data_IF_809697695621
#
_entry.id   IF_809697695621
#
_cell.length_a   1.000
_cell.length_b   1.000
_cell.length_c   1.000
_cell.angle_alpha   90.00
_cell.angle_beta   90.00
_cell.angle_gamma   90.00
#
_symmetry.space_group_name_H-M   'P 1'
#
loop_
_entity.id
_entity.type
_entity.pdbx_description
1 polymer ?
#
# COMPACT_ATOMS: atom_id res chain seq x y z
N UNK A 1 6.12 -26.39 22.33
CA UNK A 1 6.82 -24.66 22.43
C UNK A 1 5.80 -24.39 21.22
N UNK A 2 4.41 -23.49 21.99
CA UNK A 2 3.82 -22.67 21.48
C UNK A 2 4.11 -21.72 20.34
N UNK A 3 3.33 -21.90 19.40
CA UNK A 3 3.37 -20.71 18.48
C UNK A 3 4.13 -19.54 18.74
N UNK A 4 3.87 -19.16 19.77
CA UNK A 4 4.22 -17.53 20.16
C UNK A 4 5.39 -17.71 20.66
N UNK A 5 6.64 -18.90 20.55
CA UNK A 5 7.89 -18.96 21.02
C UNK A 5 8.47 -18.89 19.57
N UNK A 6 7.48 -19.12 18.55
CA UNK A 6 8.33 -18.98 17.03
C UNK A 6 8.67 -17.49 16.55
N UNK A 7 7.71 -16.64 17.46
CA UNK A 7 7.66 -15.38 17.01
C UNK A 7 8.79 -13.95 17.84
N UNK A 8 9.80 -14.60 18.25
CA UNK A 8 10.67 -14.03 19.02
C UNK A 8 11.82 -13.64 18.25
N UNK A 9 12.00 -14.09 17.30
CA UNK A 9 13.69 -13.15 16.73
C UNK A 9 13.24 -12.60 15.23
N UNK A 10 12.20 -12.53 15.06
CA UNK A 10 11.99 -11.14 14.01
C UNK A 10 12.42 -9.70 14.24
N UNK A 11 13.60 -9.00 14.37
CA UNK A 11 14.17 -7.96 14.45
C UNK A 11 12.65 -7.08 13.75
N UNK A 12 12.18 -5.92 14.49
CA UNK A 12 11.50 -4.74 14.11
C UNK A 12 11.56 -4.08 13.35
N UNK A 13 11.06 -4.09 12.17
CA UNK A 13 11.08 -3.59 10.93
C UNK A 13 11.62 -1.99 10.81
N UNK A 14 10.57 -1.25 12.17
CA UNK A 14 10.71 -0.07 12.56
C UNK A 14 12.11 0.46 13.37
N UNK A 15 12.97 -0.62 13.82
CA UNK A 15 14.56 -0.57 14.64
C UNK A 15 15.75 -0.66 14.06
N UNK A 16 15.60 -1.63 12.68
CA UNK A 16 16.56 -2.03 11.53
C UNK A 16 17.79 -0.99 11.80
N UNK A 17 18.64 -0.83 11.69
CA UNK A 17 19.99 -0.46 11.62
C UNK A 17 21.11 -1.14 11.02
N UNK A 18 22.49 -0.47 10.39
CA UNK A 18 23.20 -1.16 10.05
C UNK A 18 23.46 -2.26 8.92
N UNK A 19 24.02 -3.21 8.54
CA UNK A 19 23.79 -3.98 8.12
C UNK A 19 22.41 -5.28 8.01
N UNK A 20 21.55 -5.07 8.75
CA UNK A 20 20.11 -5.76 9.00
C UNK A 20 19.22 -4.32 8.32
N UNK A 21 19.30 -3.10 8.08
CA UNK A 21 18.46 -2.19 7.46
C UNK A 21 18.97 -2.54 5.96
N UNK A 22 20.59 -2.39 5.48
CA UNK A 22 20.92 -2.79 4.43
C UNK A 22 20.65 -3.99 3.86
N UNK A 23 20.17 -4.68 4.37
CA UNK A 23 19.92 -6.13 3.77
C UNK A 23 17.92 -6.24 3.72
N UNK A 24 16.98 -5.41 4.19
CA UNK A 24 15.58 -5.06 4.23
C UNK A 24 15.76 -4.30 3.06
N UNK A 25 16.22 -2.96 2.63
CA UNK A 25 16.04 -2.56 1.54
C UNK A 25 16.61 -2.95 0.23
N UNK A 26 17.25 -3.97 0.27
CA UNK A 26 18.15 -4.68 -0.72
C UNK A 26 17.06 -5.81 -0.93
N UNK A 27 16.20 -6.80 -0.20
CA UNK A 27 15.42 -7.18 0.17
C UNK A 27 13.88 -6.74 -0.29
N UNK A 28 13.62 -5.35 0.13
CA UNK A 28 12.54 -4.38 -0.45
C UNK A 28 12.82 -4.74 -2.12
N UNK A 29 13.65 -3.95 -2.48
CA UNK A 29 13.69 -3.70 -3.63
C UNK A 29 13.48 -4.62 -4.64
N UNK A 30 14.48 -6.14 -4.27
CA UNK A 30 14.23 -7.23 -5.46
C UNK A 30 12.73 -7.89 -5.05
N UNK A 31 11.92 -7.54 -4.04
CA UNK A 31 10.49 -7.70 -4.07
C UNK A 31 9.43 -7.14 -5.14
N UNK A 32 10.28 -5.74 -4.93
CA UNK A 32 9.54 -4.44 -5.93
C UNK A 32 9.94 -5.15 -7.61
N UNK A 33 11.00 -5.40 -7.53
CA UNK A 33 11.28 -5.96 -9.22
C UNK A 33 10.79 -7.05 -9.51
N UNK A 34 10.27 -7.88 -8.40
CA UNK A 34 10.07 -9.53 -8.90
C UNK A 34 8.60 -8.70 -9.17
N UNK A 35 7.55 -7.89 -8.50
CA UNK A 35 6.44 -7.75 -8.72
C UNK A 35 6.08 -7.52 -10.29
N UNK A 36 6.94 -7.16 -11.13
CA UNK A 36 6.81 -5.89 -12.26
C UNK A 36 7.58 -6.85 -13.49
N UNK A 37 8.40 -7.66 -13.21
CA UNK A 37 9.49 -8.50 -14.21
C UNK A 37 8.91 -9.21 -15.38
N UNK A 38 7.92 -10.04 -14.71
CA UNK A 38 6.73 -11.01 -16.04
C UNK A 38 5.67 -9.69 -16.27
N UNK A 39 5.72 -8.65 -16.26
CA UNK A 39 4.56 -7.64 -17.05
C UNK A 39 5.24 -7.82 -18.55
N UNK A 40 4.46 -7.51 -19.70
CA UNK A 40 4.68 -7.35 -21.42
C UNK A 40 5.16 -5.61 -21.24
N UNK A 41 5.69 -5.49 -22.41
CA UNK A 41 5.66 -3.90 -22.36
C UNK A 41 3.95 -3.02 -22.32
N UNK A 42 3.21 -3.58 -23.25
CA UNK A 42 1.89 -3.37 -22.96
C UNK A 42 1.39 -2.74 -21.56
N UNK A 43 1.41 -3.47 -20.82
CA UNK A 43 1.26 -3.82 -19.61
C UNK A 43 2.07 -2.89 -18.71
N UNK A 44 2.87 -2.45 -19.11
CA UNK A 44 4.19 -1.81 -18.70
C UNK A 44 3.77 -0.37 -18.82
N UNK A 45 2.64 0.07 -20.22
CA UNK A 45 1.85 1.08 -20.02
C UNK A 45 0.29 1.22 -20.06
N UNK A 46 -0.19 1.09 -18.76
CA UNK A 46 -1.77 0.90 -18.44
C UNK A 46 -2.67 1.89 -18.78
N UNK A 47 -3.80 1.60 -19.30
CA UNK A 47 -4.34 2.84 -19.60
C UNK A 47 -5.03 3.78 -18.09
N UNK A 48 -5.24 5.16 -18.48
CA UNK A 48 -5.23 6.38 -17.38
C UNK A 48 -6.31 5.46 -16.68
N UNK A 49 -6.05 5.62 -14.99
CA UNK A 49 -7.13 5.64 -14.99
C UNK A 49 -7.19 5.33 -13.66
N UNK A 50 -7.98 6.21 -12.84
CA UNK A 50 -7.33 6.45 -10.85
C UNK A 50 -7.24 5.64 -10.18
N UNK A 51 -6.22 5.65 -9.43
CA UNK A 51 -5.24 5.13 -8.99
C UNK A 51 -4.38 4.07 -9.22
N UNK A 52 -4.38 4.67 -10.82
CA UNK A 52 -3.50 3.61 -11.22
C UNK A 52 -1.95 4.60 -11.73
N UNK A 53 -1.05 4.04 -11.88
CA UNK A 53 -0.03 5.07 -12.56
C UNK A 53 0.76 3.54 -13.70
N UNK A 54 1.79 4.59 -14.31
CA UNK A 54 2.61 3.55 -15.32
C UNK A 54 3.52 2.94 -14.31
N UNK A 55 3.97 1.67 -14.96
CA UNK A 55 4.83 1.31 -14.06
C UNK A 55 6.45 1.37 -14.13
N UNK A 56 6.81 2.51 -15.05
CA UNK A 56 8.14 3.18 -14.80
C UNK A 56 7.91 4.21 -14.04
N UNK A 57 6.82 4.90 -14.21
CA UNK A 57 6.65 6.47 -13.02
C UNK A 57 6.99 5.90 -11.37
N UNK A 58 5.98 4.99 -11.18
CA UNK A 58 6.31 4.43 -9.96
C UNK A 58 7.53 3.97 -9.78
N UNK A 59 8.45 3.30 -10.59
CA UNK A 59 9.57 2.66 -9.97
C UNK A 59 11.01 3.82 -9.85
N UNK A 60 10.38 5.04 -10.95
CA UNK A 60 11.28 6.03 -10.56
C UNK A 60 10.81 7.09 -9.76
N UNK A 61 9.62 7.23 -9.40
CA UNK A 61 9.39 7.65 -8.11
C UNK A 61 9.98 6.90 -7.09
N UNK A 62 9.90 5.54 -6.64
CA UNK A 62 10.26 4.81 -5.35
C UNK A 62 11.95 5.42 -5.32
N UNK A 63 12.48 5.22 -6.68
CA UNK A 63 14.25 5.34 -6.46
C UNK A 63 14.17 7.11 -6.22
N UNK A 64 13.86 8.02 -6.89
CA UNK A 64 12.88 9.28 -6.42
C UNK A 64 13.26 9.29 -4.98
N UNK A 65 12.31 9.00 -4.37
CA UNK A 65 12.06 9.49 -2.90
C UNK A 65 12.60 8.76 -1.56
N UNK A 66 13.61 8.27 -2.45
CA UNK A 66 14.87 7.62 -1.60
C UNK A 66 15.79 8.60 -1.55
N UNK A 67 15.78 8.89 -3.09
CA UNK A 67 17.33 9.60 -3.41
C UNK A 67 17.20 11.06 -2.34
N UNK A 68 15.96 11.43 -2.98
CA UNK A 68 15.79 13.14 -2.21
C UNK A 68 15.81 13.02 -1.05
N UNK A 69 15.50 12.18 0.28
CA UNK A 69 15.35 12.49 1.41
C UNK A 69 16.40 11.84 2.26
N UNK A 70 17.14 10.99 1.59
CA UNK A 70 18.49 10.46 2.67
C UNK A 70 19.64 11.33 1.68
N UNK A 71 19.82 11.27 0.24
CA UNK A 71 21.33 11.63 0.00
C UNK A 71 20.97 13.05 -0.50
N UNK A 72 20.17 13.98 -0.58
CA UNK A 72 20.13 15.51 -1.20
C UNK A 72 19.68 16.50 0.10
N UNK A 73 19.89 15.90 1.33
CA UNK A 73 19.56 16.55 2.34
C UNK A 73 20.77 17.89 2.66
N UNK A 74 20.79 18.82 3.48
CA UNK A 74 19.86 19.46 4.24
C UNK A 74 18.64 19.98 3.32
N UNK A 75 17.24 19.56 4.29
CA UNK A 75 15.96 19.82 2.78
C UNK A 75 15.24 21.43 3.57
N UNK A 76 14.35 22.25 2.44
CA UNK A 76 13.70 23.05 3.23
C UNK A 76 12.84 23.19 2.27
N UNK A 77 11.53 23.91 2.69
CA UNK A 77 10.25 24.04 2.14
C UNK A 77 10.30 25.22 1.79
N UNK A 78 9.23 25.40 0.46
CA UNK A 78 9.36 27.04 -0.06
C UNK A 78 8.18 27.66 0.36
N UNK A 79 7.66 29.06 -0.07
CA UNK A 79 5.88 29.53 0.44
C UNK A 79 4.94 28.62 -0.05
N UNK A 80 5.02 27.29 -1.30
CA UNK A 80 4.12 27.04 -1.30
C UNK A 80 4.17 25.31 -0.65
N UNK A 81 4.72 25.41 0.21
CA UNK A 81 5.15 24.23 1.04
C UNK A 81 5.73 22.78 0.19
N UNK A 82 5.78 22.66 -0.93
CA UNK A 82 7.36 21.95 -1.79
C UNK A 82 8.85 22.13 -0.78
N UNK A 83 8.37 20.39 -0.65
CA UNK A 83 9.79 20.04 -0.30
C UNK A 83 11.29 20.18 -1.25
N UNK A 84 12.22 20.88 -0.55
CA UNK A 84 13.80 21.26 -2.26
C UNK A 84 14.80 20.23 -1.20
N UNK A 85 15.47 19.99 -1.85
CA UNK A 85 16.85 19.04 -1.50
C UNK A 85 18.07 20.06 -1.65
N UNK A 86 18.82 20.16 -1.31
CA UNK A 86 20.26 21.15 -0.97
C UNK A 86 21.05 20.40 -1.97
N UNK A 87 21.08 19.51 -2.15
CA UNK A 87 22.05 18.96 -3.55
C UNK A 87 20.90 18.32 -4.50
N UNK A 88 21.47 18.40 -6.20
CA UNK A 88 20.94 18.04 -7.30
C UNK A 88 20.71 16.60 -7.26
N UNK A 89 19.76 16.23 -8.26
CA UNK A 89 19.30 14.43 -8.70
C UNK A 89 20.80 14.26 -9.17
N UNK A 90 21.19 12.85 -8.61
CA UNK A 90 22.09 12.34 -9.14
C UNK A 90 22.02 11.30 -10.05
N UNK A 91 20.58 10.21 -9.62
CA UNK A 91 20.09 8.70 -10.21
C UNK A 91 18.89 9.16 -11.10
N UNK A 92 17.72 9.68 -10.36
CA UNK A 92 16.26 9.55 -10.78
C UNK A 92 15.86 10.65 -11.09
N UNK A 93 16.28 11.74 -11.73
CA UNK A 93 16.17 12.76 -12.50
C UNK A 93 15.29 14.27 -11.89
N UNK A 94 14.73 14.98 -12.68
CA UNK A 94 14.33 16.39 -11.73
C UNK A 94 13.01 15.95 -10.66
N UNK A 95 12.76 16.43 -9.76
CA UNK A 95 11.84 16.70 -8.91
C UNK A 95 10.64 16.84 -9.70
N UNK A 96 10.17 17.79 -10.69
CA UNK A 96 8.94 17.97 -11.43
C UNK A 96 8.31 16.87 -12.33
N UNK A 97 9.66 16.05 -12.48
CA UNK A 97 8.73 14.21 -13.03
C UNK A 97 8.02 13.67 -11.75
N UNK A 98 8.93 13.17 -10.86
CA UNK A 98 8.69 12.29 -10.12
C UNK A 98 8.00 12.37 -8.55
N UNK A 99 8.45 14.03 -8.09
CA UNK A 99 7.51 14.36 -7.07
C UNK A 99 6.08 14.06 -7.50
N UNK A 100 5.26 13.37 -6.25
CA UNK A 100 4.30 12.74 -6.85
C UNK A 100 2.89 14.14 -6.40
N UNK A 101 3.82 15.13 -5.49
CA UNK A 101 3.32 16.38 -4.86
C UNK A 101 3.21 17.70 -6.28
N UNK A 102 3.87 17.20 -7.00
CA UNK A 102 3.96 18.44 -8.04
C UNK A 102 3.80 17.45 -9.48
N UNK A 103 3.77 16.77 -9.94
CA UNK A 103 3.23 16.33 -10.96
C UNK A 103 1.68 15.64 -11.09
N UNK A 104 0.85 16.51 -11.78
CA UNK A 104 -0.27 16.03 -11.55
C UNK A 104 -0.55 14.89 -12.42
N UNK A 105 -1.58 13.84 -11.56
CA UNK A 105 -1.42 12.72 -11.96
C UNK A 105 -1.20 11.93 -13.92
N UNK A 106 -2.55 12.60 -14.30
CA UNK A 106 -2.81 12.52 -15.66
C UNK A 106 -1.83 13.36 -16.46
N UNK A 107 -0.65 13.81 -15.91
CA UNK A 107 0.72 13.59 -16.82
C UNK A 107 1.23 12.73 -16.79
N UNK A 108 1.54 11.73 -15.91
CA UNK A 108 2.22 10.59 -15.67
C UNK A 108 2.45 10.06 -16.92
N UNK A 109 1.20 9.79 -17.67
CA UNK A 109 1.09 9.35 -18.99
C UNK A 109 1.77 10.04 -20.04
N UNK A 110 2.21 11.24 -20.43
CA UNK A 110 2.28 12.17 -20.96
C UNK A 110 3.58 12.78 -21.17
N UNK A 111 4.39 12.69 -19.72
CA UNK A 111 5.85 13.06 -19.59
C UNK A 111 6.72 12.35 -20.11
N UNK A 112 8.17 12.48 -20.60
CA UNK A 112 9.29 11.08 -20.83
C UNK A 112 8.96 10.87 -19.26
N UNK A 113 8.96 9.09 -19.92
CA UNK A 113 9.60 8.15 -18.58
C UNK A 113 10.72 7.69 -19.04
N UNK A 114 11.82 7.25 -18.19
CA UNK A 114 12.84 5.76 -18.48
C UNK A 114 12.06 4.97 -19.14
N UNK A 115 13.25 4.36 -20.08
CA UNK A 115 12.85 3.29 -20.27
C UNK A 115 12.99 1.91 -19.40
N UNK A 116 12.60 1.00 -19.65
CA UNK A 116 12.44 -0.51 -18.92
C UNK A 116 14.48 -0.91 -18.45
N UNK A 117 14.65 -0.01 -19.52
CA UNK A 117 16.60 -0.97 -19.53
C UNK A 117 17.05 0.36 -19.26
N UNK A 118 16.84 1.40 -18.90
CA UNK A 118 17.36 2.41 -18.09
C UNK A 118 16.67 2.60 -16.99
N UNK A 119 15.90 2.07 -17.00
CA UNK A 119 15.63 2.09 -15.13
C UNK A 119 16.33 1.04 -14.14
N UNK A 120 16.67 -0.21 -14.76
CA UNK A 120 17.61 -1.09 -14.13
C UNK A 120 18.83 -0.40 -13.79
N UNK A 121 19.78 0.35 -14.58
CA UNK A 121 21.14 0.44 -13.52
C UNK A 121 20.45 1.97 -12.53
N UNK A 122 20.09 2.75 -13.12
CA UNK A 122 19.01 3.77 -12.01
C UNK A 122 18.80 3.47 -10.61
N UNK A 123 18.13 2.35 -10.74
CA UNK A 123 17.44 1.84 -9.24
C UNK A 123 18.42 1.02 -8.84
N UNK A 124 19.19 0.30 -9.41
CA UNK A 124 20.95 -0.47 -8.38
C UNK A 124 21.10 0.79 -7.85
N UNK A 125 22.06 1.76 -8.75
CA UNK A 125 23.37 3.14 -7.96
C UNK A 125 22.30 3.51 -7.77
N UNK A 126 21.32 3.80 -7.26
CA UNK A 126 20.61 5.30 -6.00
C UNK A 126 20.34 4.12 -4.98
N UNK A 127 19.69 2.42 -4.96
CA UNK A 127 19.61 1.76 -3.64
C UNK A 127 21.31 1.55 -3.10
N UNK A 128 22.28 1.44 -4.10
CA UNK A 128 23.60 1.11 -3.61
C UNK A 128 24.20 2.49 -2.51
N UNK A 129 23.89 3.78 -3.46
CA UNK A 129 24.14 4.97 -2.57
C UNK A 129 23.48 5.37 -1.78
N UNK A 130 22.41 5.01 -1.01
CA UNK A 130 21.90 5.13 -0.07
C UNK A 130 21.99 4.26 1.10
N UNK A 131 22.28 2.62 0.98
CA UNK A 131 22.76 2.20 1.58
C UNK A 131 24.57 2.62 2.33
N UNK A 132 25.10 2.99 0.99
CA UNK A 132 26.55 3.33 1.84
C UNK A 132 26.58 4.61 2.55
N UNK A 133 24.92 5.14 2.66
CA UNK A 133 24.82 6.24 3.55
C UNK A 133 24.82 5.50 4.95
N UNK A 134 24.23 4.29 5.41
CA UNK A 134 23.81 3.85 6.59
C UNK A 134 25.11 4.02 7.29
N UNK A 135 26.32 3.49 7.27
CA UNK A 135 27.64 3.78 8.28
C UNK A 135 27.82 4.95 8.93
N UNK A 136 28.01 5.99 7.97
CA UNK A 136 27.84 7.01 8.09
C UNK A 136 26.82 7.70 9.45
N UNK A 137 25.64 7.18 9.13
CA UNK A 137 24.69 7.90 10.13
C UNK A 137 24.36 6.85 11.42
N UNK A 138 24.74 5.62 11.27
CA UNK A 138 24.80 4.72 12.41
C UNK A 138 25.61 5.27 13.59
N UNK A 139 27.22 5.81 13.11
CA UNK A 139 28.00 6.24 13.92
C UNK A 139 27.96 7.47 14.41
N UNK A 140 27.17 7.94 13.92
CA UNK A 140 26.50 9.38 14.66
C UNK A 140 25.86 9.80 15.24
N UNK A 141 25.00 8.25 15.31
CA UNK A 141 23.89 8.25 16.51
C UNK A 141 23.68 7.89 18.44
N UNK A 142 25.22 8.32 18.01
CA UNK A 142 25.47 8.04 19.89
C UNK A 142 25.41 9.25 20.78
N UNK A 143 24.27 9.87 20.41
CA UNK A 143 24.12 11.71 20.78
C UNK A 143 22.52 10.69 22.36
N UNK A 144 23.43 11.23 23.24
CA UNK A 144 22.72 10.73 24.44
C UNK A 144 21.25 11.49 24.48
N UNK A 145 20.89 12.52 23.76
CA UNK A 145 19.66 13.70 23.51
C UNK A 145 18.72 12.73 22.56
N UNK A 146 17.67 12.69 23.48
CA UNK A 146 16.66 12.22 23.07
C UNK A 146 15.56 13.17 22.01
N UNK A 147 15.65 14.25 22.38
CA UNK A 147 15.14 14.89 21.51
C UNK A 147 16.13 15.05 19.88
N UNK A 148 17.45 14.54 19.88
CA UNK A 148 18.24 14.96 18.18
C UNK A 148 17.16 14.00 17.14
N UNK A 149 17.14 14.50 16.41
CA UNK A 149 16.72 13.73 14.90
C UNK A 149 17.16 11.99 14.63
N UNK A 150 16.42 11.61 14.65
CA UNK A 150 16.74 9.77 14.22
C UNK A 150 17.78 9.76 12.63
N UNK A 151 18.66 10.01 12.28
CA UNK A 151 19.54 10.11 11.31
C UNK A 151 19.01 8.71 10.39
N UNK A 152 18.85 7.83 10.92
CA UNK A 152 17.93 6.81 9.67
C UNK A 152 16.56 7.14 9.84
N UNK A 153 15.84 7.74 9.98
CA UNK A 153 14.59 8.16 9.61
C UNK A 153 14.08 7.89 8.53
N UNK A 154 15.28 8.77 7.56
CA UNK A 154 14.65 8.64 5.99
C UNK A 154 14.71 7.55 5.50
N UNK A 155 16.14 6.67 6.12
CA UNK A 155 16.03 5.36 5.31
C UNK A 155 14.49 4.19 5.72
N UNK A 156 14.63 4.10 6.93
CA UNK A 156 13.33 3.63 7.51
C UNK A 156 12.36 4.04 6.79
N UNK A 157 11.68 5.31 6.34
CA UNK A 157 10.66 6.25 5.58
C UNK A 157 10.70 4.87 4.11
N UNK A 158 12.30 5.40 3.70
CA UNK A 158 12.41 4.87 2.36
C UNK A 158 11.98 3.48 2.19
N UNK A 159 12.73 2.40 3.31
CA UNK A 159 12.04 0.79 3.66
C UNK A 159 10.39 0.64 3.44
N UNK A 160 9.94 1.43 4.02
CA UNK A 160 7.92 1.21 4.17
C UNK A 160 7.71 1.98 2.88
N UNK A 161 8.44 3.21 2.42
CA UNK A 161 7.34 3.43 1.31
C UNK A 161 7.52 2.86 -0.11
N UNK A 162 9.06 2.01 -0.46
CA UNK A 162 9.29 0.97 -1.39
C UNK A 162 8.10 -0.11 -0.96
N UNK A 163 8.07 -0.54 0.07
CA UNK A 163 6.67 -1.90 0.37
C UNK A 163 5.29 -1.25 0.38
N UNK A 164 5.06 0.08 0.74
CA UNK A 164 3.72 0.36 0.18
C UNK A 164 3.66 0.64 -1.38
N UNK A 165 4.77 1.08 -1.83
CA UNK A 165 4.28 0.55 -3.59
C UNK A 165 4.49 -1.04 -4.22
N UNK A 166 5.06 -1.64 -3.41
CA UNK A 166 5.11 -3.39 -3.72
C UNK A 166 3.38 -3.52 -3.46
N UNK A 167 3.06 -3.00 -2.34
CA UNK A 167 1.31 -3.24 -2.13
C UNK A 167 0.18 -2.38 -3.50
N UNK A 168 1.27 -1.07 -3.94
CA UNK A 168 0.26 -1.01 -4.95
C UNK A 168 0.60 -1.46 -6.15
N UNK A 169 1.62 -2.23 -6.31
CA UNK A 169 1.21 -2.90 -7.63
C UNK A 169 0.69 -4.00 -7.69
N UNK A 170 0.78 -4.78 -6.73
CA UNK A 170 -0.38 -6.36 -6.45
C UNK A 170 -1.47 -5.48 -6.65
N UNK A 171 -2.44 -4.71 -6.25
CA UNK A 171 -3.75 -4.19 -6.38
C UNK A 171 -3.81 -3.27 -7.66
N UNK A 172 -2.75 -2.66 -8.11
CA UNK A 172 -2.79 -1.58 -9.33
C UNK A 172 -2.88 -3.39 -10.80
N UNK A 173 -2.42 -4.26 -10.51
CA UNK A 173 -2.30 -5.64 -11.24
C UNK A 173 -3.52 -6.23 -11.34
N UNK A 174 -4.41 -6.50 -9.85
CA UNK A 174 -5.86 -6.93 -9.34
C UNK A 174 -6.56 -5.78 -10.52
N UNK A 175 -6.36 -4.84 -10.18
CA UNK A 175 -7.71 -3.65 -10.73
C UNK A 175 -7.65 -3.72 -12.33
N UNK A 176 -6.37 -4.15 -13.46
CA UNK A 176 -5.91 -4.19 -14.27
C UNK A 176 -6.67 -5.37 -14.68
N UNK A 177 -6.66 -6.22 -13.88
CA UNK A 177 -6.84 -7.79 -14.40
C UNK A 177 -5.44 -8.15 -15.17
N UNK A 178 -4.49 -8.01 -14.87
CA UNK A 178 -3.16 -8.82 -15.16
C UNK A 178 -3.31 -9.63 -13.96
N UNK A 179 -2.45 -11.03 -14.78
CA UNK A 179 -1.61 -12.24 -13.88
C UNK A 179 -1.12 -11.65 -12.46
N UNK A 180 -1.55 -12.58 -11.58
CA UNK A 180 -1.17 -12.38 -10.20
C UNK A 180 0.43 -12.62 -10.37
N UNK A 181 0.79 -11.64 -8.91
CA UNK A 181 2.24 -12.35 -9.01
C UNK A 181 2.22 -13.57 -8.58
N UNK A 182 3.17 -14.23 -8.49
CA UNK A 182 3.81 -15.80 -8.16
C UNK A 182 3.11 -15.76 -6.71
N UNK A 183 2.78 -17.07 -6.23
CA UNK A 183 2.58 -17.99 -5.27
C UNK A 183 1.32 -16.51 -4.41
N UNK A 184 0.55 -16.02 -4.59
CA UNK A 184 -0.27 -15.42 -4.32
C UNK A 184 -1.69 -16.16 -4.37
N UNK A 185 -2.04 -16.47 -3.06
CA UNK A 185 -3.47 -17.64 -2.72
C UNK A 185 -4.20 -16.26 -2.62
N UNK A 186 -5.60 -16.80 -3.15
CA UNK A 186 -6.44 -16.17 -2.75
C UNK A 186 -6.76 -16.41 -1.03
N UNK A 187 -6.73 -15.28 -0.12
CA UNK A 187 -6.52 -15.48 1.10
C UNK A 187 -8.10 -16.07 1.75
N UNK A 188 -8.17 -16.78 2.78
CA UNK A 188 -9.39 -17.48 3.46
C UNK A 188 -9.11 -16.78 4.66
N UNK A 189 -10.44 -16.60 5.45
CA UNK A 189 -11.18 -15.86 6.64
C UNK A 189 -11.67 -16.98 7.25
N UNK A 190 -10.55 -16.69 8.39
CA UNK A 190 -11.53 -17.93 9.84
C UNK A 190 -13.00 -18.12 10.49
N UNK A 191 -13.54 -18.97 10.86
CA UNK A 191 -14.56 -18.68 11.28
C UNK A 191 -15.19 -17.57 12.34
N UNK A 192 -16.32 -16.75 11.35
CA UNK A 192 -16.38 -15.60 12.83
C UNK A 192 -16.94 -15.53 13.94
N UNK A 193 -16.76 -14.84 14.56
CA UNK A 193 -17.39 -14.96 15.99
C UNK A 193 -17.38 -13.23 16.61
N UNK A 194 -18.43 -13.26 17.22
CA UNK A 194 -18.77 -11.74 17.66
C UNK A 194 -17.40 -11.55 19.34
N UNK A 195 -17.19 -11.00 19.38
CA UNK A 195 -16.24 -9.79 20.53
C UNK A 195 -16.76 -8.84 20.88
N UNK A 196 -17.15 -9.17 22.18
CA UNK A 196 -17.88 -8.12 23.08
C UNK A 196 -16.27 -7.25 23.74
N UNK A 197 -16.10 -6.43 23.61
CA UNK A 197 -14.86 -5.13 24.01
C UNK A 197 -15.74 -4.36 25.45
N UNK A 198 -15.39 -4.29 25.97
CA UNK A 198 -15.66 -3.35 27.07
C UNK A 198 -15.06 -1.65 26.70
N UNK A 199 -16.06 -0.97 27.53
CA UNK A 199 -15.43 0.57 27.05
C UNK A 199 -14.17 0.58 27.78
N UNK A 200 -12.65 1.34 27.10
CA UNK A 200 -11.77 1.99 27.93
C UNK A 200 -11.06 3.20 27.45
N UNK A 201 -10.36 3.46 28.58
CA UNK A 201 -9.49 4.64 27.75
C UNK A 201 -8.13 4.05 26.86
N UNK A 202 -8.08 4.30 25.70
CA UNK A 202 -7.29 3.68 25.05
C UNK A 202 -6.25 4.92 24.26
N UNK A 203 -4.98 4.73 23.96
CA UNK A 203 -4.18 5.35 23.57
C UNK A 203 -3.56 5.16 22.23
N UNK A 204 -3.82 6.16 20.57
CA UNK A 204 -3.74 5.48 19.81
C UNK A 204 -2.53 6.26 18.96
N UNK A 205 -2.16 5.83 18.37
CA UNK A 205 -0.30 6.37 17.80
C UNK A 205 0.46 6.02 18.56
N UNK A 206 1.74 6.66 18.14
CA UNK A 206 3.19 6.20 18.85
C UNK A 206 3.87 7.40 19.94
N UNK A 207 4.34 6.90 21.07
CA UNK A 207 4.81 8.14 21.57
C UNK A 207 6.07 8.01 20.95
N UNK A 208 6.45 9.71 21.02
CA UNK A 208 8.44 10.13 20.55
C UNK A 208 9.49 9.04 21.63
N UNK A 209 8.58 8.63 22.41
CA UNK A 209 9.56 7.93 23.44
C UNK A 209 9.54 6.47 23.32
N UNK A 210 9.63 6.04 22.40
CA UNK A 210 9.44 4.85 21.75
C UNK A 210 10.41 4.60 20.50
N UNK A 211 11.46 3.73 20.95
CA UNK A 211 12.59 3.61 19.76
C UNK A 211 11.95 3.38 18.32
N UNK A 212 12.57 3.67 17.50
CA UNK A 212 12.45 3.45 16.02
C UNK A 212 11.32 4.69 15.21
N UNK A 213 11.42 4.28 13.70
CA UNK A 213 10.38 4.96 12.95
C UNK A 213 9.03 4.75 13.42
N UNK A 214 8.48 6.10 13.33
CA UNK A 214 7.23 6.47 12.73
C UNK A 214 6.86 7.26 11.86
N UNK A 215 5.69 6.92 11.11
CA UNK A 215 5.42 8.19 10.10
C UNK A 215 4.16 9.53 10.84
N UNK A 216 4.50 10.10 10.21
CA UNK A 216 4.23 11.82 10.93
C UNK A 216 3.02 11.53 11.20
N UNK A 217 2.08 11.08 11.03
CA UNK A 217 0.60 11.13 10.93
C UNK A 217 0.27 9.92 12.53
N UNK A 218 1.46 9.46 12.64
CA UNK A 218 1.43 8.29 13.84
C UNK A 218 1.64 8.83 15.15
N UNK A 219 1.82 9.89 14.96
CA UNK A 219 2.53 10.79 16.07
C UNK A 219 2.00 12.61 16.61
N UNK A 220 1.44 13.32 17.49
CA UNK A 220 1.94 12.83 18.60
C UNK A 220 0.53 11.66 18.56
N UNK A 221 0.82 10.65 19.96
CA UNK A 221 0.02 9.80 20.38
C UNK A 221 -1.44 10.55 21.00
N UNK A 222 -2.83 9.95 21.02
CA UNK A 222 -3.88 10.62 21.16
C UNK A 222 -4.44 9.75 22.08
N UNK A 223 -5.17 9.64 23.30
CA UNK A 223 -5.49 9.59 24.40
C UNK A 223 -7.31 9.81 24.04
N UNK A 224 -8.21 8.23 23.55
CA UNK A 224 -9.45 8.35 23.36
C UNK A 224 -10.15 7.50 24.24
N UNK A 225 -11.83 8.25 24.56
CA UNK A 225 -12.35 7.24 25.40
C UNK A 225 -13.19 6.69 24.61
N UNK A 226 -13.10 5.17 24.26
CA UNK A 226 -14.09 4.70 23.98
C UNK A 226 -14.81 3.95 24.37
N UNK A 227 -16.53 3.96 24.00
CA UNK A 227 -17.48 2.89 24.67
C UNK A 227 -17.29 1.58 24.17
N UNK A 228 -17.79 0.60 25.05
CA UNK A 228 -17.99 -0.71 25.15
C UNK A 228 -18.56 -0.28 23.60
N UNK A 229 -18.15 -2.04 22.81
CA UNK A 229 -18.98 -2.46 21.24
C UNK A 229 -18.56 -3.72 21.17
N UNK A 230 -19.20 -4.27 19.95
CA UNK A 230 -19.46 -5.63 19.65
C UNK A 230 -18.49 -5.84 18.25
N UNK A 231 -17.79 -6.52 17.76
CA UNK A 231 -16.63 -6.30 16.58
C UNK A 231 -16.91 -7.83 16.15
N UNK A 232 -16.74 -8.20 14.93
CA UNK A 232 -16.76 -9.60 14.02
C UNK A 232 -14.98 -9.90 14.46
N UNK A 233 -14.77 -10.88 14.85
CA UNK A 233 -13.16 -11.17 15.12
C UNK A 233 -12.69 -11.71 13.31
N UNK A 234 -13.53 -11.96 12.63
CA UNK A 234 -12.88 -11.62 11.19
C UNK A 234 -13.48 -11.06 9.93
N UNK A 235 -12.78 -10.64 8.95
CA UNK A 235 -13.71 -9.88 8.05
C UNK A 235 -14.64 -10.31 7.53
N UNK A 236 -15.92 -9.94 6.49
CA UNK A 236 -16.55 -10.34 5.63
C UNK A 236 -15.95 -11.19 4.85
N UNK A 237 -16.94 -12.45 4.74
CA UNK A 237 -16.63 -13.31 4.01
C UNK A 237 -16.97 -13.35 2.25
N UNK A 238 -16.50 -13.66 1.26
CA UNK A 238 -17.25 -13.24 0.02
C UNK A 238 -18.19 -14.06 0.03
N UNK A 239 -18.37 -15.67 0.80
CA UNK A 239 -19.94 -16.30 0.46
C UNK A 239 -20.94 -15.12 1.96
N UNK A 240 -20.97 -14.49 2.50
CA UNK A 240 -21.40 -13.78 3.24
C UNK A 240 -21.57 -12.80 2.44
N UNK A 241 -21.08 -12.42 1.83
CA UNK A 241 -21.20 -11.07 0.93
C UNK A 241 -22.10 -11.65 -0.41
N UNK A 242 -22.00 -12.80 -0.78
CA UNK A 242 -22.73 -13.25 -1.73
C UNK A 242 -24.28 -13.21 -1.25
N UNK A 243 -24.51 -13.66 -0.04
CA UNK A 243 -25.65 -14.05 1.01
C UNK A 243 -26.17 -12.35 0.59
N UNK A 244 -25.52 -11.19 0.93
CA UNK A 244 -26.13 -10.24 1.04
C UNK A 244 -26.31 -9.84 -0.07
N UNK A 245 -25.83 -9.50 -1.02
CA UNK A 245 -26.04 -9.32 -2.39
C UNK A 245 -27.65 -10.36 -3.07
N UNK A 246 -27.70 -11.52 -3.14
CA UNK A 246 -28.87 -12.14 -3.39
C UNK A 246 -30.05 -11.83 -2.36
N UNK A 247 -29.94 -11.52 -1.41
CA UNK A 247 -30.66 -10.61 -0.27
C UNK A 247 -31.64 -9.21 -0.95
N UNK A 248 -30.93 -8.97 -2.31
CA UNK A 248 -31.17 -7.55 -2.62
C UNK A 248 -30.60 -6.14 -1.83
N UNK A 249 -29.68 -6.61 -1.28
CA UNK A 249 -28.95 -5.80 -0.13
C UNK A 249 -28.41 -4.29 -0.66
N UNK A 250 -28.24 -4.75 -2.10
CA UNK A 250 -28.09 -3.29 -2.91
C UNK A 250 -29.40 -2.54 -3.51
N UNK A 251 -30.56 -3.60 -3.48
CA UNK A 251 -31.69 -2.85 -3.62
C UNK A 251 -32.73 -2.14 -2.64
N UNK A 252 -32.15 -2.65 -1.18
CA UNK A 252 -32.55 -1.77 -0.03
C UNK A 252 -31.83 -0.84 0.64
N UNK A 253 -33.18 0.64 -0.03
CA UNK A 253 -32.22 2.03 0.49
C UNK A 253 -32.03 1.67 2.27
N UNK A 254 -32.77 1.68 3.06
CA UNK A 254 -32.03 1.26 4.36
C UNK A 254 -30.25 1.25 4.22
N UNK A 255 -29.89 0.36 3.71
CA UNK A 255 -28.10 -0.07 4.01
C UNK A 255 -27.47 1.48 2.90
N UNK A 256 -27.89 2.55 2.40
CA UNK A 256 -27.49 3.48 1.09
C UNK A 256 -27.92 4.77 1.90
N UNK A 257 -27.39 5.16 3.37
CA UNK A 257 -27.98 6.49 3.67
C UNK A 257 -27.06 7.54 2.86
N UNK A 258 -28.11 8.66 2.42
CA UNK A 258 -27.81 9.59 1.94
C UNK A 258 -26.57 9.86 0.36
N UNK A 259 -25.05 10.16 0.69
CA UNK A 259 -24.36 10.02 -0.36
C UNK A 259 -23.77 8.51 -0.91
N UNK A 260 -23.69 7.88 0.05
CA UNK A 260 -23.77 6.34 -0.83
C UNK A 260 -25.16 5.93 -1.56
N UNK A 261 -26.38 6.39 -1.45
CA UNK A 261 -27.26 6.01 -1.91
C UNK A 261 -27.63 7.16 -3.20
N UNK A 262 -26.84 8.07 -3.65
CA UNK A 262 -26.52 9.14 -4.59
C UNK A 262 -25.17 8.08 -5.31
N UNK A 263 -24.63 7.72 -4.91
CA UNK A 263 -23.67 7.09 -5.94
C UNK A 263 -24.17 5.74 -6.30
N UNK A 264 -24.76 5.04 -5.68
CA UNK A 264 -25.42 3.71 -5.96
C UNK A 264 -26.11 3.88 -7.32
N UNK A 265 -27.11 4.95 -7.27
CA UNK A 265 -28.19 5.41 -8.38
C UNK A 265 -27.26 5.63 -9.39
N UNK A 266 -26.46 6.26 -9.36
CA UNK A 266 -25.54 7.20 -10.04
C UNK A 266 -25.01 6.40 -11.39
N UNK A 267 -24.10 5.15 -10.62
CA UNK A 267 -23.43 4.22 -11.13
C UNK A 267 -23.78 2.61 -11.24
N UNK A 268 -25.24 2.73 -11.01
CA UNK A 268 -26.08 1.64 -11.27
C UNK A 268 -25.90 0.34 -10.50
N UNK A 269 -24.68 0.13 -9.43
CA UNK A 269 -24.41 -0.51 -9.30
C UNK A 269 -24.91 -1.66 -8.22
N UNK A 270 -25.36 -2.78 -8.79
CA UNK A 270 -26.11 -4.09 -8.25
C UNK A 270 -25.07 -5.45 -7.77
N UNK A 271 -23.72 -5.25 -7.58
CA UNK A 271 -23.18 -6.17 -7.14
C UNK A 271 -21.58 -5.78 -6.85
N UNK A 272 -20.36 -6.00 -6.18
CA UNK A 272 -19.29 -5.32 -6.53
C UNK A 272 -18.72 -5.77 -7.80
N UNK A 273 -17.91 -4.23 -8.15
CA UNK A 273 -17.29 -4.38 -9.37
C UNK A 273 -16.75 -5.38 -10.20
N UNK A 274 -15.68 -6.36 -9.16
CA UNK A 274 -14.86 -7.49 -9.63
C UNK A 274 -16.07 -8.52 -9.15
N UNK A 275 -17.49 -8.47 -9.63
CA UNK A 275 -18.20 -10.01 -9.47
C UNK A 275 -19.15 -9.59 -10.72
N UNK A 276 -19.25 -11.02 -11.28
CA UNK A 276 -20.00 -11.09 -11.89
C UNK A 276 -20.84 -12.14 -12.12
N UNK A 277 -22.23 -12.35 -12.74
CA UNK A 277 -23.28 -13.62 -13.07
C UNK A 277 -21.92 -14.59 -13.10
N UNK A 278 -22.16 -16.24 -12.80
CA UNK A 278 -21.64 -17.05 -13.61
C UNK A 278 -22.14 -17.67 -14.66
N UNK A 279 -21.10 -17.74 -15.82
CA UNK A 279 -21.77 -17.72 -17.30
C UNK A 279 -22.25 -19.09 -17.51
N UNK A 280 -21.71 -20.77 -16.18
CA UNK A 280 -22.73 -21.63 -16.44
C UNK A 280 -23.59 -21.84 -14.98
N UNK A 281 -24.73 -22.13 -15.78
CA UNK A 281 -25.93 -22.18 -14.24
C UNK A 281 -25.98 -22.87 -13.07
N UNK A 282 -24.31 -22.99 -12.17
CA UNK A 282 -24.90 -23.30 -11.27
C UNK A 282 -25.78 -22.71 -10.42
N UNK A 283 -26.94 -23.10 -10.23
CA UNK A 283 -27.99 -22.86 -9.15
C UNK A 283 -28.18 -22.91 -8.07
N UNK A 284 -26.69 -23.14 -7.71
CA UNK A 284 -26.84 -23.68 -5.84
C UNK A 284 -26.47 -21.83 -5.23
N UNK A 285 -27.00 -21.10 -4.95
CA UNK A 285 -26.41 -20.14 -3.78
C UNK A 285 -25.11 -19.32 -4.48
N UNK A 286 -23.94 -19.60 -3.93
CA UNK A 286 -22.75 -19.20 -4.08
C UNK A 286 -21.83 -19.37 -5.66
N UNK A 287 -23.05 -20.63 -6.33
CA UNK A 287 -22.29 -20.68 -7.40
C UNK A 287 -23.05 -19.93 -8.73
N UNK A 288 -23.73 -19.01 -8.53
CA UNK A 288 -24.12 -18.05 -9.09
C UNK A 288 -23.31 -16.89 -9.55
N UNK A 289 -22.24 -16.88 -9.05
CA UNK A 289 -21.66 -15.31 -8.84
C UNK A 289 -20.12 -16.20 -9.01
N UNK A 290 -19.38 -15.30 -9.65
CA UNK A 290 -17.62 -15.37 -10.26
C UNK A 290 -16.53 -14.09 -9.39
N UNK A 291 -15.88 -14.10 -8.73
CA UNK A 291 -14.98 -12.81 -8.34
C UNK A 291 -13.67 -13.07 -9.21
N UNK A 292 -13.12 -11.77 -9.43
CA UNK A 292 -12.18 -11.63 -10.07
C UNK A 292 -10.97 -11.41 -9.35
N UNK A 293 -10.20 -12.65 -9.57
CA UNK A 293 -8.78 -12.86 -8.66
C UNK A 293 -7.86 -12.27 -9.79
N UNK A 294 -7.14 -11.91 -9.51
CA UNK A 294 -5.84 -10.92 -10.99
C UNK A 294 -6.55 -10.93 -12.43
N UNK A 295 -6.45 -11.75 -12.79
CA UNK A 295 -6.79 -12.38 -14.60
C UNK A 295 -7.69 -13.28 -14.64
N UNK A 296 -7.78 -13.41 -13.48
CA UNK A 296 -8.60 -14.66 -13.35
C UNK A 296 -10.27 -14.78 -12.80
N UNK A 297 -11.76 -15.25 -13.11
CA UNK A 297 -12.59 -15.28 -12.58
C UNK A 297 -12.83 -16.79 -11.88
N UNK A 298 -12.77 -16.81 -10.16
CA UNK A 298 -12.94 -17.86 -9.79
C UNK A 298 -14.36 -17.65 -8.95
N UNK A 299 -15.04 -18.66 -8.54
CA UNK A 299 -16.28 -19.09 -7.57
C UNK A 299 -15.82 -18.51 -6.16
N UNK A 300 -16.62 -18.22 -5.30
CA UNK A 300 -16.25 -17.13 -4.80
C UNK A 300 -16.54 -18.37 -3.52
N UNK A 301 -15.42 -18.86 -3.14
CA UNK A 301 -15.11 -19.85 -2.11
C UNK A 301 -16.13 -19.79 -0.51
N UNK A 302 -16.64 -19.93 0.06
CA UNK A 302 -17.76 -19.61 1.45
C UNK A 302 -17.03 -18.65 2.46
N UNK A 303 -15.74 -19.14 2.22
CA UNK A 303 -14.40 -19.09 3.21
C UNK A 303 -13.70 -17.80 2.77
N UNK A 304 -13.41 -17.69 1.69
CA UNK A 304 -12.23 -16.47 0.86
C UNK A 304 -13.46 -14.90 1.29
N UNK A 305 -11.72 -14.57 1.18
CA UNK A 305 -11.99 -12.48 1.57
C UNK A 305 -13.01 -12.21 0.69
N UNK A 306 -13.63 -11.49 1.25
CA UNK A 306 -14.69 -10.86 0.71
C UNK A 306 -13.85 -9.50 -0.20
N UNK A 307 -13.24 -9.76 -1.71
CA UNK A 307 -12.83 -8.74 -2.60
C UNK A 307 -13.76 -7.49 -2.75
N UNK A 308 -13.93 -6.65 -2.01
CA UNK A 308 -14.96 -5.34 -3.05
C UNK A 308 -13.70 -4.23 -3.66
N UNK A 309 -14.88 -3.53 -4.14
CA UNK A 309 -13.89 -2.74 -4.91
C UNK A 309 -14.15 -0.98 -3.65
N UNK A 310 -13.27 -0.30 -3.30
CA UNK A 310 -13.51 0.69 -2.34
C UNK A 310 -14.25 2.00 -3.41
N UNK A 311 -15.58 2.21 -2.75
CA UNK A 311 -16.06 3.62 -3.54
C UNK A 311 -14.95 4.87 -3.55
N UNK A 312 -14.72 5.04 -4.79
CA UNK A 312 -13.72 6.04 -5.19
C UNK A 312 -14.84 7.60 -4.90
N UNK A 313 -14.79 8.30 -4.15
CA UNK A 313 -15.86 9.00 -3.50
C UNK A 313 -14.63 10.34 -4.75
N UNK A 314 -14.72 10.37 -6.07
CA UNK A 314 -14.06 11.43 -7.10
C UNK A 314 -14.96 12.98 -6.34
N UNK A 315 -13.97 13.25 -5.61
CA UNK A 315 -14.33 14.62 -5.01
C UNK A 315 -13.41 15.66 -5.95
N UNK A 316 -14.42 16.34 -6.93
CA UNK A 316 -14.08 17.16 -7.80
C UNK A 316 -12.97 18.47 -7.27
#
# INVERSE_FOLDING_TARGET
MTQQQQQADVADPRQLSGAALAAALRDSRRRTLALVDDLSAAQWSPPHQIGINPIAWELAHIAWFAEFWILRGPHHRDVEGFAHGQLPPRFAGPDALFDSARLAHARRWVEPMPSREALQPMLQGQLEACIQAIPALDTATTTDDPSAPDPLYFHRLALFHEDMHGEAFCWMRAALGYPAPTDIAVPTVATRTLLDLPGADVRVGLDTTNPGFAFDNESPPQSLRLPGYTIDSAPVSAGDFARFVEAGGYDEPGFWPAEAGAWRAQSACAHPQRWRRAVTGRSDGLGAWEMRWFDRWLPPAPDSAAIVSRMSTSSA
#
